data_IF_824295276157
#
_entry.id   IF_824295276157
#
_cell.length_a   1.000
_cell.length_b   1.000
_cell.length_c   1.000
_cell.angle_alpha   90.00
_cell.angle_beta   90.00
_cell.angle_gamma   90.00
#
_symmetry.space_group_name_H-M   'P 1'
#
loop_
_entity.id
_entity.type
_entity.pdbx_description
1 polymer ?
#
# COMPACT_ATOMS: atom_id res chain seq x y z
N UNK A 1 -1.89 5.11 -4.72
CA UNK A 1 -2.46 6.12 -3.80
C UNK A 1 -2.07 7.06 -3.38
N UNK A 2 -2.34 8.29 -3.78
CA UNK A 2 -2.32 9.28 -3.24
C UNK A 2 -3.45 10.42 -2.81
N UNK A 3 -3.64 10.70 -1.74
CA UNK A 3 -4.82 11.70 -0.63
C UNK A 3 -3.88 13.00 -0.70
N UNK A 4 -5.15 14.12 -1.14
CA UNK A 4 -4.53 15.58 -1.24
C UNK A 4 -5.91 16.40 -0.73
N UNK A 5 -4.98 16.70 0.65
CA UNK A 5 -6.26 17.92 1.04
C UNK A 5 -6.14 19.13 0.50
N UNK A 6 -8.15 19.72 0.22
CA UNK A 6 -8.29 20.97 -0.20
C UNK A 6 -8.48 21.60 0.75
N UNK A 7 -7.65 23.13 0.77
CA UNK A 7 -7.62 23.86 1.61
C UNK A 7 -9.25 24.22 1.60
N UNK A 8 -10.21 23.96 2.01
CA UNK A 8 -11.20 25.03 2.10
C UNK A 8 -11.99 25.50 3.21
N UNK A 9 -12.89 26.55 3.30
CA UNK A 9 -13.48 27.05 4.22
C UNK A 9 -14.40 26.43 5.14
N UNK A 10 -14.79 25.52 5.00
CA UNK A 10 -16.08 25.06 5.94
C UNK A 10 -16.53 23.77 5.90
N UNK A 11 -16.00 22.73 4.86
CA UNK A 11 -16.07 21.30 5.10
C UNK A 11 -14.77 20.65 4.89
N UNK A 12 -14.24 19.89 5.33
CA UNK A 12 -13.21 19.00 5.17
C UNK A 12 -13.06 18.22 3.79
N UNK A 13 -12.81 19.09 2.57
CA UNK A 13 -12.72 18.10 1.09
C UNK A 13 -11.10 17.67 0.95
N UNK A 14 -11.19 16.32 0.07
CA UNK A 14 -10.00 15.68 -0.67
C UNK A 14 -10.26 15.01 -1.81
N UNK A 15 -8.84 15.62 -2.32
CA UNK A 15 -8.96 15.21 -4.00
C UNK A 15 -7.77 13.66 -3.52
N UNK A 16 -8.75 12.48 -4.22
CA UNK A 16 -7.38 11.31 -4.05
C UNK A 16 -7.34 10.78 -5.49
N UNK A 17 -6.61 10.48 -5.76
CA UNK A 17 -5.94 10.18 -6.68
C UNK A 17 -5.17 8.47 -6.55
N UNK A 18 -5.89 7.52 -7.18
CA UNK A 18 -5.88 6.12 -7.42
C UNK A 18 -5.24 5.75 -8.46
N UNK A 19 -3.76 5.44 -8.38
CA UNK A 19 -3.09 5.22 -9.69
C UNK A 19 -2.71 3.82 -9.24
N UNK A 20 -2.87 2.61 -10.78
CA UNK A 20 -2.25 1.68 -11.30
C UNK A 20 -1.94 1.11 -12.29
N UNK A 21 -1.25 -0.10 -12.59
CA UNK A 21 -1.30 -0.65 -14.14
C UNK A 21 -2.09 -1.13 -14.86
N UNK A 22 -2.26 -0.34 -16.14
CA UNK A 22 -3.55 -0.65 -16.89
C UNK A 22 -3.05 -2.47 -16.87
N UNK A 23 -2.25 -3.07 -17.13
CA UNK A 23 -2.22 -4.42 -17.62
C UNK A 23 -2.67 -5.15 -16.45
N UNK A 24 -2.59 -5.06 -15.35
CA UNK A 24 -3.33 -5.44 -14.23
C UNK A 24 -4.85 -5.55 -14.11
N UNK A 25 -5.35 -6.87 -14.19
CA UNK A 25 -6.92 -6.84 -14.73
C UNK A 25 -7.57 -7.54 -13.01
N UNK A 26 -5.79 -8.08 -12.24
CA UNK A 26 -7.10 -7.83 -10.75
C UNK A 26 -6.72 -7.17 -9.91
N UNK A 27 -6.03 -6.01 -10.40
CA UNK A 27 -6.14 -4.58 -9.43
C UNK A 27 -7.14 -3.60 -9.57
N UNK A 28 -8.24 -4.22 -10.99
CA UNK A 28 -9.71 -3.74 -11.01
C UNK A 28 -10.54 -4.16 -9.78
N UNK A 29 -10.39 -5.30 -8.90
CA UNK A 29 -11.06 -5.80 -7.86
C UNK A 29 -10.32 -4.79 -6.06
N UNK A 30 -8.85 -4.13 -6.21
CA UNK A 30 -8.75 -3.54 -5.39
C UNK A 30 -9.29 -2.17 -5.31
N UNK A 31 -9.83 -1.66 -4.87
CA UNK A 31 -10.20 -0.80 -3.84
C UNK A 31 -10.29 0.34 -2.78
N UNK A 32 -10.17 1.74 -2.93
CA UNK A 32 -9.62 2.29 -1.60
C UNK A 32 -11.72 2.31 -1.13
N UNK A 33 -11.56 1.86 0.12
CA UNK A 33 -13.32 2.19 0.67
C UNK A 33 -12.95 3.33 1.71
N UNK A 34 -13.44 4.16 1.53
CA UNK A 34 -13.47 5.62 2.62
C UNK A 34 -14.53 5.36 3.86
N UNK A 35 -14.45 5.93 5.02
CA UNK A 35 -15.03 5.88 5.69
C UNK A 35 -16.34 6.42 6.04
N UNK A 36 -16.94 6.37 6.37
CA UNK A 36 -18.82 6.68 6.56
C UNK A 36 -19.77 7.80 6.14
N UNK A 37 -18.41 9.03 7.16
CA UNK A 37 -18.55 10.35 7.07
C UNK A 37 -18.10 10.67 5.90
N UNK A 38 -17.60 10.08 4.99
CA UNK A 38 -16.73 10.89 4.08
C UNK A 38 -17.86 10.34 2.68
N UNK A 39 -18.11 11.51 1.64
CA UNK A 39 -19.12 11.44 0.83
C UNK A 39 -18.22 11.84 -0.41
N UNK A 40 -18.56 10.47 -1.71
CA UNK A 40 -17.98 11.32 -2.94
C UNK A 40 -18.50 12.47 -3.75
N UNK A 41 -18.13 13.57 -3.74
CA UNK A 41 -18.90 14.44 -4.24
C UNK A 41 -18.28 14.37 -6.53
N UNK A 42 -19.70 14.32 -6.99
CA UNK A 42 -20.07 13.78 -7.71
C UNK A 42 -18.94 12.46 -8.46
N UNK A 43 -18.84 12.50 -9.76
CA UNK A 43 -18.72 11.23 -10.36
C UNK A 43 -16.75 11.13 -10.56
N UNK A 44 -16.83 9.59 -9.87
CA UNK A 44 -15.53 9.39 -10.35
C UNK A 44 -14.83 9.75 -11.96
N UNK A 45 -13.82 10.06 -11.93
CA UNK A 45 -13.24 10.44 -13.16
C UNK A 45 -11.83 9.15 -13.07
N UNK A 46 -11.99 8.19 -14.44
CA UNK A 46 -10.80 7.35 -14.78
C UNK A 46 -10.15 7.67 -16.03
N UNK A 47 -8.95 7.80 -16.06
CA UNK A 47 -7.94 8.22 -17.45
C UNK A 47 -6.88 7.51 -17.46
N UNK A 48 -6.42 6.60 -18.40
CA UNK A 48 -4.99 5.76 -19.20
C UNK A 48 -4.70 7.33 -19.10
N UNK A 49 -2.72 7.02 -18.53
CA UNK A 49 -1.94 7.97 -18.91
C UNK A 49 -0.42 6.64 -18.81
N UNK A 50 -0.35 6.66 -19.98
CA UNK A 50 0.58 6.05 -20.67
C UNK A 50 0.50 4.72 -20.30
N UNK A 51 0.52 3.58 -19.46
CA UNK A 51 0.47 2.37 -18.93
C UNK A 51 -0.19 2.16 -17.84
N UNK A 52 -0.50 3.24 -17.07
CA UNK A 52 -1.17 3.13 -16.00
C UNK A 52 -2.92 3.78 -15.92
N UNK A 53 -3.29 3.29 -14.99
CA UNK A 53 -4.66 4.02 -14.88
C UNK A 53 -4.68 4.45 -13.91
N UNK A 54 -5.28 6.41 -14.10
CA UNK A 54 -5.68 6.83 -12.83
C UNK A 54 -6.98 6.98 -12.88
N UNK A 55 -7.30 6.97 -11.44
CA UNK A 55 -9.09 6.98 -10.83
C UNK A 55 -8.64 8.71 -9.97
N UNK A 56 -9.67 9.63 -9.94
CA UNK A 56 -9.68 10.73 -9.50
C UNK A 56 -10.78 10.46 -8.62
N UNK A 57 -10.91 10.87 -7.20
CA UNK A 57 -12.29 10.98 -6.66
C UNK A 57 -12.09 12.44 -6.17
N UNK A 58 -13.33 12.64 -5.62
CA UNK A 58 -13.34 14.24 -4.76
C UNK A 58 -14.44 13.75 -3.55
N UNK A 59 -14.13 14.10 -2.39
CA UNK A 59 -14.36 13.25 -0.78
C UNK A 59 -14.89 15.05 -0.37
N UNK A 60 -15.83 15.10 0.32
CA UNK A 60 -16.10 15.61 1.40
C UNK A 60 -16.82 15.21 2.91
N UNK A 61 -15.69 15.36 3.69
CA UNK A 61 -16.02 14.37 4.68
C UNK A 61 -16.42 15.70 5.96
N UNK A 62 -17.76 15.08 6.95
CA UNK A 62 -18.05 16.24 7.70
C UNK A 62 -16.81 16.52 9.33
N UNK A 63 -16.09 15.52 9.14
CA UNK A 63 -14.90 15.36 10.12
C UNK A 63 -13.62 14.88 9.57
N UNK A 64 -12.71 15.60 9.80
CA UNK A 64 -11.06 15.09 8.96
C UNK A 64 -10.96 13.55 9.18
N UNK A 65 -10.46 13.45 7.49
CA UNK A 65 -10.40 11.97 6.92
C UNK A 65 -9.29 11.35 8.02
N UNK A 66 -8.10 11.96 8.93
CA UNK A 66 -7.45 11.75 9.64
C UNK A 66 -7.71 10.89 10.86
N UNK A 67 -9.05 11.36 11.51
CA UNK A 67 -9.61 10.33 12.50
C UNK A 67 -9.95 8.94 12.11
N UNK A 68 -9.79 8.81 11.24
CA UNK A 68 -10.98 7.22 11.32
C UNK A 68 -9.78 6.68 10.19
N UNK A 69 -9.74 5.13 10.09
CA UNK A 69 -9.07 4.21 9.23
C UNK A 69 -9.09 3.95 7.35
N UNK A 70 -8.36 3.93 6.69
CA UNK A 70 -8.65 3.76 5.04
C UNK A 70 -8.12 2.34 4.64
N UNK A 71 -9.64 1.89 4.33
CA UNK A 71 -9.00 0.33 4.07
C UNK A 71 -9.15 0.53 2.23
N UNK A 72 -8.10 -0.89 2.28
CA UNK A 72 -8.31 -1.16 0.52
C UNK A 72 -8.40 -2.69 0.73
N UNK A 73 -10.63 -2.55 -0.25
CA UNK A 73 -11.12 -3.94 -0.37
C UNK A 73 -10.00 -4.33 -1.31
N UNK A 74 -10.04 -5.53 -1.14
CA UNK A 74 -9.38 -6.96 -2.18
C UNK A 74 -7.92 -7.25 -2.31
N UNK A 75 -7.42 -6.25 -1.14
CA UNK A 75 -5.61 -6.07 -1.23
C UNK A 75 -5.37 -7.32 -0.31
N UNK A 76 -6.14 -8.00 0.46
CA UNK A 76 -5.86 -8.98 0.96
C UNK A 76 -5.73 -10.47 0.04
N UNK A 77 -6.74 -10.58 -0.98
CA UNK A 77 -6.69 -11.46 -1.75
C UNK A 77 -5.70 -11.12 -3.04
N UNK A 78 -4.83 -10.19 -2.70
CA UNK A 78 -3.73 -10.12 -3.62
C UNK A 78 -2.40 -10.24 -3.13
N UNK A 79 -1.48 -10.23 -4.46
CA UNK A 79 -0.15 -10.41 -4.10
C UNK A 79 0.60 -8.93 -4.30
N UNK A 80 0.19 -7.78 -4.59
CA UNK A 80 0.39 -6.54 -4.77
C UNK A 80 0.36 -5.66 -3.28
N UNK A 81 1.35 -4.49 -3.06
CA UNK A 81 1.83 -4.34 -2.75
C UNK A 81 0.83 -2.71 -2.41
N UNK A 82 0.01 -2.03 -1.85
CA UNK A 82 0.00 -0.54 -2.15
C UNK A 82 0.37 0.58 -1.55
N UNK A 83 1.15 1.81 -2.36
CA UNK A 83 1.99 3.11 -1.47
C UNK A 83 0.52 4.33 -1.00
N UNK A 84 0.27 4.46 -0.23
CA UNK A 84 -0.83 5.21 0.37
C UNK A 84 0.41 6.85 1.02
N UNK A 85 -0.17 7.61 0.10
CA UNK A 85 0.22 9.08 0.32
C UNK A 85 -0.67 9.70 0.73
N UNK A 86 -0.76 10.41 1.89
CA UNK A 86 -1.40 11.64 2.55
C UNK A 86 -0.80 13.35 2.10
N UNK A 87 -1.63 13.91 1.79
CA UNK A 87 -0.74 15.67 1.84
C UNK A 87 -1.62 16.37 2.54
N UNK A 88 -1.64 16.53 3.97
CA UNK A 88 -1.98 17.50 4.39
C UNK A 88 -2.08 19.17 3.92
N UNK A 89 -3.06 20.02 4.09
CA UNK A 89 -3.02 21.24 3.59
C UNK A 89 -2.13 22.46 4.39
N UNK A 90 -1.41 21.99 5.67
CA UNK A 90 -0.81 22.29 6.80
C UNK A 90 -0.24 21.64 7.35
N UNK A 91 0.91 20.73 6.82
CA UNK A 91 1.78 19.75 7.47
C UNK A 91 2.30 19.04 6.72
N UNK A 92 3.13 17.98 6.81
CA UNK A 92 3.89 17.33 6.28
C UNK A 92 3.52 15.94 5.37
N UNK A 93 4.30 15.67 4.43
CA UNK A 93 3.36 14.46 3.76
C UNK A 93 3.63 13.38 4.30
N UNK A 94 2.63 12.48 4.57
CA UNK A 94 2.83 11.34 5.21
C UNK A 94 2.81 10.13 4.50
N UNK A 95 3.56 9.24 4.21
CA UNK A 95 3.51 8.04 3.27
C UNK A 95 3.81 6.81 3.71
N UNK A 96 2.88 5.42 3.76
CA UNK A 96 2.47 4.46 4.18
C UNK A 96 2.44 3.35 2.77
N UNK A 97 3.09 1.73 3.12
CA UNK A 97 2.72 0.93 2.52
C UNK A 97 1.90 -0.29 2.97
N UNK A 98 0.55 -0.26 1.77
CA UNK A 98 0.16 -1.72 2.44
C UNK A 98 0.63 -2.95 1.83
N UNK A 99 0.08 -3.83 2.60
CA UNK A 99 0.28 -5.23 2.28
C UNK A 99 -0.97 -6.11 2.33
N UNK A 100 -0.87 -7.17 1.69
CA UNK A 100 -1.93 -8.19 2.25
C UNK A 100 -2.55 -7.96 3.39
N UNK A 101 -1.56 -8.55 4.09
CA UNK A 101 -1.35 -8.47 5.98
C UNK A 101 -2.16 -7.72 6.24
N UNK A 102 -1.69 -6.19 6.02
CA UNK A 102 -2.36 -5.03 6.71
C UNK A 102 -2.73 -4.32 5.75
N UNK A 103 -4.34 -4.35 4.98
CA UNK A 103 -4.45 -3.91 4.03
C UNK A 103 -5.31 -2.25 4.60
N UNK A 104 -5.50 -1.99 5.58
CA UNK A 104 -6.22 -0.87 6.31
C UNK A 104 -4.55 0.01 7.15
N UNK A 105 -5.02 1.28 6.98
CA UNK A 105 -4.22 2.03 7.70
C UNK A 105 -4.97 3.47 8.55
N UNK A 106 -4.25 4.23 9.85
CA UNK A 106 -4.88 4.87 10.05
C UNK A 106 -4.01 6.01 9.69
N UNK A 107 -4.62 7.36 9.18
CA UNK A 107 -3.41 8.65 9.00
C UNK A 107 -2.66 8.76 10.39
N UNK A 108 -3.18 9.25 11.60
CA UNK A 108 -2.65 9.39 12.99
C UNK A 108 -1.44 8.58 13.21
N UNK A 109 -1.71 7.42 12.91
CA UNK A 109 -0.41 6.22 13.20
C UNK A 109 0.48 6.29 12.25
N UNK A 110 0.09 6.63 11.04
CA UNK A 110 1.17 6.84 10.28
C UNK A 110 2.65 8.10 10.59
N UNK A 111 1.90 8.66 10.98
CA UNK A 111 2.65 9.89 11.59
C UNK A 111 3.76 9.90 12.92
N UNK A 112 4.30 8.50 12.60
CA UNK A 112 5.47 8.27 12.98
C UNK A 112 6.76 8.84 12.29
N UNK A 113 7.13 10.02 13.08
CA UNK A 113 8.67 11.15 12.19
C UNK A 113 9.49 9.66 11.79
N UNK A 114 10.51 9.50 10.97
CA UNK A 114 11.67 9.09 10.35
C UNK A 114 12.25 9.10 12.03
N UNK A 115 11.95 7.83 12.82
CA UNK A 115 12.32 7.48 14.35
C UNK A 115 12.44 6.14 14.65
N UNK A 116 13.40 5.32 13.97
CA UNK A 116 14.20 4.45 14.60
C UNK A 116 13.63 3.52 15.67
N UNK A 117 13.06 3.09 16.24
CA UNK A 117 12.51 2.31 17.25
C UNK A 117 11.42 1.37 17.34
N UNK A 118 10.31 1.57 16.35
CA UNK A 118 9.29 0.59 16.44
C UNK A 118 9.26 -0.44 15.19
N UNK A 119 9.56 -0.14 14.10
CA UNK A 119 9.43 -0.93 13.11
C UNK A 119 10.33 -2.18 12.63
N UNK A 120 11.53 -2.08 13.71
CA UNK A 120 13.09 -3.39 13.31
C UNK A 120 11.93 -4.62 14.02
N UNK A 121 11.20 -4.52 14.75
CA UNK A 121 10.08 -6.20 15.26
C UNK A 121 9.39 -6.32 13.95
N UNK A 122 8.85 -5.75 13.14
CA UNK A 122 7.39 -6.09 12.31
C UNK A 122 8.75 -6.67 11.67
N UNK A 123 9.51 -6.13 10.47
CA UNK A 123 10.66 -6.02 9.55
C UNK A 123 11.15 -7.72 9.92
N UNK A 124 11.88 -7.72 11.17
CA UNK A 124 12.22 -9.05 11.86
C UNK A 124 11.40 -10.19 11.72
N UNK A 125 10.16 -10.02 12.44
CA UNK A 125 8.94 -11.11 12.40
C UNK A 125 8.79 -11.36 10.48
N UNK A 126 8.55 -10.41 10.31
CA UNK A 126 8.36 -10.89 8.27
C UNK A 126 9.76 -11.74 7.73
N UNK A 127 10.70 -11.34 8.29
CA UNK A 127 12.19 -12.12 7.91
C UNK A 127 12.04 -13.61 8.96
N UNK A 128 11.22 -13.48 9.76
CA UNK A 128 11.36 -15.06 10.75
C UNK A 128 10.65 -15.80 10.13
N UNK A 129 9.22 -15.22 10.00
CA UNK A 129 8.36 -16.01 9.27
C UNK A 129 8.76 -16.59 7.79
N UNK A 130 9.35 -15.92 7.51
CA UNK A 130 10.40 -16.45 5.74
C UNK A 130 11.49 -17.33 6.07
N UNK A 131 12.04 -17.14 7.25
CA UNK A 131 13.44 -18.36 7.74
C UNK A 131 12.58 -19.96 8.10
N UNK A 132 11.57 -19.68 8.42
CA UNK A 132 10.65 -20.80 8.42
C UNK A 132 10.16 -21.48 7.47
N UNK A 133 10.05 -20.63 6.53
CA UNK A 133 9.61 -21.05 5.13
C UNK A 133 10.84 -21.39 4.77
N UNK A 134 11.81 -20.38 4.46
CA UNK A 134 13.17 -20.61 3.62
C UNK A 134 14.39 -21.54 4.55
N UNK A 135 13.98 -22.14 5.08
CA UNK A 135 15.36 -23.17 5.75
C UNK A 135 15.32 -23.73 4.54
N UNK A 136 13.84 -24.84 3.90
CA UNK A 136 13.92 -25.58 2.31
C UNK A 136 14.69 -24.40 1.33
N UNK A 137 14.03 -23.55 1.07
CA UNK A 137 14.76 -22.72 0.02
C UNK A 137 16.38 -22.02 0.07
N UNK A 138 16.64 -22.14 1.27
CA UNK A 138 18.46 -22.09 1.48
C UNK A 138 19.01 -23.59 0.99
N UNK A 139 18.14 -24.78 1.48
CA UNK A 139 18.90 -26.06 1.15
C UNK A 139 18.68 -25.99 -0.25
N UNK A 140 17.20 -25.69 -0.83
CA UNK A 140 17.52 -25.54 -2.20
C UNK A 140 18.82 -25.30 -2.76
N UNK A 141 19.19 -24.11 -2.92
CA UNK A 141 20.29 -23.17 -3.12
C UNK A 141 21.58 -23.85 -2.73
N UNK A 142 21.93 -25.00 -1.40
CA UNK A 142 22.62 -24.95 -1.29
C UNK A 142 22.92 -26.41 -1.91
N UNK A 143 21.47 -27.26 -1.98
CA UNK A 143 21.85 -28.38 -3.28
C UNK A 143 22.29 -28.50 -4.28
N UNK A 144 21.79 -27.27 -5.16
CA UNK A 144 21.97 -26.67 -5.81
C UNK A 144 23.62 -26.13 -6.51
N UNK A 145 23.95 -25.65 -5.37
CA UNK A 145 25.37 -25.54 -5.15
C UNK A 145 26.57 -26.44 -5.22
N UNK A 146 25.76 -27.56 -4.46
CA UNK A 146 26.71 -28.67 -4.12
C UNK A 146 26.67 -29.73 -5.32
N UNK A 147 25.53 -29.54 -6.34
CA UNK A 147 25.31 -30.50 -7.28
C UNK A 147 25.98 -29.57 -8.44
N UNK A 148 25.93 -28.67 -8.58
CA UNK A 148 27.07 -27.95 -9.69
C UNK A 148 28.48 -28.27 -9.38
N UNK A 149 29.01 -28.33 -7.95
CA UNK A 149 30.38 -28.49 -7.66
C UNK A 149 30.54 -29.93 -7.76
N UNK A 150 29.95 -30.83 -8.10
CA UNK A 150 29.69 -32.75 -7.84
C UNK A 150 30.01 -33.02 -9.92
N UNK A 151 30.02 -31.76 -10.54
CA UNK A 151 30.16 -32.01 -12.39
C UNK A 151 31.95 -31.90 -12.11
N UNK A 152 32.49 -32.84 -11.27
CA UNK A 152 34.06 -32.84 -12.05
C UNK A 152 34.24 -34.08 -13.36
N UNK A 153 33.77 -33.56 -13.92
CA UNK A 153 34.46 -34.69 -15.40
C UNK A 153 34.54 -35.63 -15.21
N UNK A 154 33.53 -36.40 -15.50
CA UNK A 154 33.13 -38.07 -16.53
C UNK A 154 34.25 -37.50 -17.75
N UNK A 155 35.33 -38.24 -17.63
CA UNK A 155 36.59 -38.60 -18.27
C UNK A 155 37.44 -40.31 -17.81
#
# INVERSE_FOLDING_TARGET
MSVTEVAGNTAFEYDVLWRYAAAQQDVSRIRPQFPDHCQQLGARRTALQGESLLTTYRLSCTNDLRSDSIAIQGLEASLADVVATFRPSDGENLTTVLSPEAPAFQLDQAAEPDGANSNFVSYLSLGVAHILGGADHLLFVLALLLLVKGRRRLL
#
